data_IF_872874427025
#
_entry.id   IF_872874427025
#
_cell.length_a   1.000
_cell.length_b   1.000
_cell.length_c   1.000
_cell.angle_alpha   90.00
_cell.angle_beta   90.00
_cell.angle_gamma   90.00
#
_symmetry.space_group_name_H-M   'P 1'
#
loop_
_entity.id
_entity.type
_entity.pdbx_description
1 polymer ?
#
# COMPACT_ATOMS: atom_id res chain seq x y z
N UNK A 1 17.25 -5.52 14.85
CA UNK A 1 16.42 -6.77 15.28
C UNK A 1 15.89 -7.11 13.51
N UNK A 2 16.54 -8.06 13.39
CA UNK A 2 16.31 -8.90 11.85
C UNK A 2 15.42 -9.82 12.26
N UNK A 3 13.80 -8.78 11.68
CA UNK A 3 12.67 -9.22 11.51
C UNK A 3 12.79 -10.51 11.14
N UNK A 4 12.02 -11.69 11.48
CA UNK A 4 12.30 -12.88 10.82
C UNK A 4 11.10 -13.21 9.91
N UNK A 5 11.74 -12.98 8.31
CA UNK A 5 11.10 -13.70 7.34
C UNK A 5 10.60 -14.18 7.62
N UNK A 6 9.03 -14.05 7.44
CA UNK A 6 7.75 -14.68 7.54
C UNK A 6 7.86 -16.02 6.24
N UNK A 7 7.55 -17.49 6.63
CA UNK A 7 7.90 -18.37 6.32
C UNK A 7 7.22 -18.17 4.38
N UNK A 8 7.32 -18.19 3.44
CA UNK A 8 6.84 -18.57 2.13
C UNK A 8 7.15 -17.35 1.63
N UNK A 9 7.43 -15.96 2.13
CA UNK A 9 7.86 -14.26 1.79
C UNK A 9 9.09 -14.56 0.96
N UNK A 10 8.98 -13.89 -0.62
CA UNK A 10 10.00 -13.67 -1.12
C UNK A 10 11.02 -12.19 -0.65
N UNK A 11 10.43 -11.16 -0.39
CA UNK A 11 10.83 -9.91 0.19
C UNK A 11 10.66 -9.61 1.83
N UNK A 12 11.77 -9.36 2.34
CA UNK A 12 11.36 -8.77 3.66
C UNK A 12 10.89 -7.86 3.93
N UNK A 13 9.49 -7.29 4.08
CA UNK A 13 8.66 -6.34 3.96
C UNK A 13 7.25 -6.49 5.63
N UNK A 14 7.68 -5.63 6.64
CA UNK A 14 6.84 -5.99 7.46
C UNK A 14 5.42 -5.62 7.54
N UNK A 15 4.32 -6.16 8.19
CA UNK A 15 3.54 -5.23 8.48
C UNK A 15 3.64 -4.03 8.88
N UNK A 16 4.12 -3.65 9.79
CA UNK A 16 4.83 -2.04 10.72
C UNK A 16 4.96 -1.55 9.45
N UNK A 17 6.05 -1.71 8.29
CA UNK A 17 6.40 -0.97 7.72
C UNK A 17 5.50 -0.32 6.36
N UNK A 18 4.26 -1.38 6.25
CA UNK A 18 3.65 -0.98 5.04
C UNK A 18 2.50 0.23 5.82
N UNK A 19 2.19 -0.27 7.17
CA UNK A 19 1.87 0.47 8.25
C UNK A 19 1.97 2.05 8.35
N UNK A 20 3.40 2.39 8.61
CA UNK A 20 3.86 3.20 8.97
C UNK A 20 4.04 4.52 7.34
N UNK A 21 3.92 3.23 6.34
CA UNK A 21 3.58 4.03 4.48
C UNK A 21 2.42 4.91 4.45
N UNK A 22 1.58 3.95 5.10
CA UNK A 22 0.01 4.45 4.86
C UNK A 22 -0.28 5.59 5.67
N UNK A 23 0.17 5.84 6.92
CA UNK A 23 0.02 7.01 8.26
C UNK A 23 0.80 8.13 6.57
N UNK A 24 1.67 7.91 6.68
CA UNK A 24 2.62 8.96 5.40
C UNK A 24 1.26 9.61 4.35
N UNK A 25 1.23 8.00 3.22
CA UNK A 25 -0.09 8.44 2.42
C UNK A 25 -1.47 8.77 2.81
N UNK A 26 -2.53 9.04 3.89
CA UNK A 26 -3.06 9.55 4.64
C UNK A 26 -2.65 11.08 4.85
N UNK A 27 -1.54 11.32 5.72
CA UNK A 27 -1.43 12.84 5.52
C UNK A 27 -1.16 13.42 4.41
N UNK A 28 -0.80 13.03 2.94
CA UNK A 28 -0.93 13.64 1.72
C UNK A 28 -2.14 14.03 1.23
N UNK A 29 -3.34 14.04 1.65
CA UNK A 29 -4.36 14.54 1.08
C UNK A 29 -4.68 14.55 -0.50
N UNK A 30 -3.93 13.68 -1.05
CA UNK A 30 -4.12 13.87 -2.56
C UNK A 30 -4.95 12.94 -3.24
N UNK A 31 -5.27 13.20 -3.94
CA UNK A 31 -6.22 12.79 -5.40
C UNK A 31 -6.16 11.40 -5.41
N UNK A 32 -7.44 10.97 -5.97
CA UNK A 32 -6.91 9.95 -6.74
C UNK A 32 -6.63 8.97 -7.58
N UNK A 33 -5.91 7.95 -8.01
CA UNK A 33 -5.21 7.43 -9.07
C UNK A 33 -6.26 7.28 -10.41
N UNK A 34 -5.94 6.06 -11.03
CA UNK A 34 -6.66 5.47 -12.04
C UNK A 34 -7.72 4.66 -11.56
N UNK A 35 -7.88 4.06 -10.36
CA UNK A 35 -8.94 3.42 -9.71
C UNK A 35 -10.10 4.52 -9.23
N UNK A 36 -9.72 5.14 -8.98
CA UNK A 36 -10.90 6.94 -8.56
C UNK A 36 -10.87 6.35 -6.62
N UNK A 37 -9.73 5.58 -6.33
CA UNK A 37 -9.86 4.92 -4.76
C UNK A 37 -9.85 6.26 -4.40
N UNK A 38 -10.41 7.03 -3.40
CA UNK A 38 -10.37 8.21 -2.57
C UNK A 38 -9.23 7.39 -0.92
N UNK A 39 -8.83 8.14 0.05
CA UNK A 39 -7.91 7.59 1.00
C UNK A 39 -9.54 7.00 2.13
N UNK A 40 -10.41 8.16 2.13
CA UNK A 40 -11.80 7.71 2.39
C UNK A 40 -12.58 6.72 2.40
N UNK A 41 -12.30 6.04 0.97
CA UNK A 41 -13.04 4.68 0.56
C UNK A 41 -12.42 3.67 1.23
N UNK A 42 -10.83 3.84 0.93
CA UNK A 42 -9.88 2.83 1.46
C UNK A 42 -9.89 2.19 3.08
N UNK A 43 -10.02 3.70 3.55
CA UNK A 43 -10.12 3.80 5.25
C UNK A 43 -11.31 2.68 5.90
N UNK A 44 -12.14 2.26 5.11
CA UNK A 44 -13.32 1.76 5.28
C UNK A 44 -13.24 -0.27 5.61
N UNK A 45 -12.54 -0.17 5.00
CA UNK A 45 -11.42 -1.50 4.76
C UNK A 45 -10.16 -1.74 5.04
N UNK A 46 -9.37 -1.13 6.01
CA UNK A 46 -8.19 -0.48 6.26
C UNK A 46 -7.55 -1.79 6.65
N UNK A 47 -7.86 -3.00 7.56
CA UNK A 47 -7.41 -3.69 7.78
C UNK A 47 -7.26 -4.51 6.73
N UNK A 48 -7.92 -5.22 5.57
CA UNK A 48 -7.82 -5.83 4.71
C UNK A 48 -7.00 -5.19 3.46
N UNK A 49 -7.07 -4.47 3.64
CA UNK A 49 -6.04 -3.33 1.92
C UNK A 49 -4.97 -3.23 2.71
N UNK A 50 -4.83 -3.32 3.88
CA UNK A 50 -3.44 -3.38 3.91
C UNK A 50 -2.73 -4.27 4.15
N UNK A 51 -3.19 -5.46 4.00
CA UNK A 51 -2.82 -7.01 4.44
C UNK A 51 -3.02 -7.53 3.33
N UNK A 52 -3.59 -7.03 2.29
CA UNK A 52 -3.35 -7.07 0.62
C UNK A 52 -2.25 -6.87 0.17
N UNK A 53 -1.96 -5.31 0.50
CA UNK A 53 -0.80 -4.80 -0.04
C UNK A 53 0.08 -5.43 0.49
N UNK A 54 0.14 -5.51 2.12
CA UNK A 54 1.18 -6.19 2.58
C UNK A 54 1.43 -7.71 1.68
N UNK A 55 1.07 -8.64 1.77
CA UNK A 55 1.27 -9.81 1.24
C UNK A 55 1.24 -10.12 -0.39
N UNK A 56 1.10 -8.95 -0.92
CA UNK A 56 0.95 -8.54 -2.70
C UNK A 56 2.67 -8.48 -2.21
N UNK A 57 3.37 -7.72 -2.06
CA UNK A 57 4.72 -6.54 -1.56
C UNK A 57 5.48 -8.16 -1.01
N UNK A 58 5.64 -8.71 0.07
CA UNK A 58 5.94 -9.55 0.73
C UNK A 58 6.19 -10.83 -0.02
N UNK A 59 5.19 -11.24 -0.99
CA UNK A 59 5.64 -12.34 -1.89
C UNK A 59 6.17 -12.22 -3.16
N UNK A 60 6.24 -10.44 -3.76
CA UNK A 60 6.46 -10.77 -4.67
C UNK A 60 5.78 -10.54 -6.12
N UNK A 61 3.74 -10.36 -5.54
CA UNK A 61 3.50 -10.71 -6.36
C UNK A 61 2.42 -9.15 -6.52
N UNK A 62 3.40 -8.07 -6.11
CA UNK A 62 2.55 -6.96 -6.14
C UNK A 62 2.64 -6.37 -7.67
N UNK A 63 2.16 -6.15 -8.58
CA UNK A 63 2.28 -5.08 -9.55
C UNK A 63 1.02 -3.98 -9.52
N UNK A 64 1.94 -2.95 -9.90
CA UNK A 64 1.38 -1.22 -9.23
C UNK A 64 0.39 -1.20 -10.66
N UNK A 65 -0.73 -0.39 -10.31
CA UNK A 65 -1.61 -0.06 -11.35
C UNK A 65 -0.72 1.12 -12.01
N UNK A 66 -1.29 1.95 -12.96
CA UNK A 66 -0.83 2.73 -14.03
C UNK A 66 -0.89 4.19 -13.28
N UNK A 67 0.04 4.83 -13.63
CA UNK A 67 -0.24 6.24 -12.43
C UNK A 67 -1.71 7.38 -13.71
N UNK A 68 -2.30 8.10 -12.75
CA UNK A 68 -3.31 8.74 -13.46
C UNK A 68 -2.85 9.77 -14.25
N UNK A 69 -2.19 10.61 -15.33
CA UNK A 69 -1.79 11.91 -15.83
C UNK A 69 -3.09 13.18 -15.22
N UNK A 70 -2.51 14.22 -14.98
CA UNK A 70 -3.03 15.37 -14.39
C UNK A 70 -2.40 16.66 -15.26
N UNK A 71 -2.70 17.38 -15.91
CA UNK A 71 -2.51 18.83 -16.49
C UNK A 71 -2.51 19.60 -15.59
N UNK A 72 -1.53 20.32 -15.13
CA UNK A 72 -1.05 21.41 -14.08
C UNK A 72 -1.01 22.30 -14.96
N UNK A 73 -1.04 23.57 -14.66
CA UNK A 73 -0.66 24.68 -15.41
C UNK A 73 0.55 25.22 -15.55
#
# INVERSE_FOLDING_TARGET
MDEVKAPGKSFDISKEEVWAAWVKVRGNQGAAGVDGVSVAEFEKDLKNNLYRIWNRMSSGAYFPPEVKAVAIP
#
